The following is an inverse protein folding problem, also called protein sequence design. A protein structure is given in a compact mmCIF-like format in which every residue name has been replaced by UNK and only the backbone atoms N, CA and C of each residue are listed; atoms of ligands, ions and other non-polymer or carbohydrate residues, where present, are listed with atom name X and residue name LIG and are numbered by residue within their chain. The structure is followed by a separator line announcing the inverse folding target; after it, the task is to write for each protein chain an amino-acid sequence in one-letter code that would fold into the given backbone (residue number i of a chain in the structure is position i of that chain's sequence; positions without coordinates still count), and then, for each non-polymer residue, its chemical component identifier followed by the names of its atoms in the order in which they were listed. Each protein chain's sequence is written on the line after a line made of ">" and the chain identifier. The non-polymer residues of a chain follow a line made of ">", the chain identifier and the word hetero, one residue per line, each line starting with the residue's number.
data_IF_870164165399
#
_entry.id   IF_870164165399
#
_cell.length_a   1.000
_cell.length_b   1.000
_cell.length_c   1.000
_cell.angle_alpha   90.00
_cell.angle_beta   90.00
_cell.angle_gamma   90.00
#
_symmetry.space_group_name_H-M   'P 1'
#
loop_
_entity.id
_entity.type
_entity.pdbx_description
1 polymer ?
#
# COMPACT_ATOMS: atom_id res chain seq x y z
N UNK A 1 29.83 -30.99 59.73
CA UNK A 1 29.56 -30.99 58.27
C UNK A 1 28.96 -29.89 57.51
N UNK A 2 30.01 -29.45 57.11
CA UNK A 2 28.96 -27.75 56.48
C UNK A 2 29.23 -28.00 55.38
N UNK A 3 27.96 -27.59 54.78
CA UNK A 3 27.23 -27.43 53.29
C UNK A 3 27.40 -25.79 53.00
N UNK A 4 28.56 -26.34 52.63
CA UNK A 4 28.45 -24.39 51.35
C UNK A 4 27.56 -24.71 49.71
N UNK A 5 26.39 -23.55 50.12
CA UNK A 5 25.80 -23.50 49.12
C UNK A 5 26.19 -22.47 47.97
N UNK A 6 26.63 -22.99 47.08
CA UNK A 6 27.30 -21.56 45.99
C UNK A 6 26.27 -21.64 45.23
N UNK A 7 25.96 -19.90 45.68
CA UNK A 7 24.78 -19.23 44.46
C UNK A 7 25.62 -18.90 43.31
N UNK A 8 24.82 -19.81 42.11
CA UNK A 8 25.28 -18.87 40.77
C UNK A 8 24.33 -18.04 40.37
N UNK A 9 24.88 -16.46 40.62
CA UNK A 9 24.13 -15.64 40.05
C UNK A 9 24.03 -15.51 39.23
N UNK A 10 22.72 -15.41 37.74
CA UNK A 10 23.14 -15.91 36.16
C UNK A 10 22.88 -13.88 35.55
N UNK A 11 23.80 -13.23 35.32
CA UNK A 11 23.56 -12.10 34.56
C UNK A 11 22.84 -11.74 33.46
N UNK A 12 21.78 -11.48 33.59
CA UNK A 12 20.96 -11.67 31.95
C UNK A 12 21.04 -10.31 31.52
N UNK A 13 21.89 -10.06 30.59
CA UNK A 13 22.13 -9.60 29.34
C UNK A 13 21.26 -8.66 28.61
N UNK A 14 20.60 -7.63 29.04
CA UNK A 14 19.19 -6.88 28.46
C UNK A 14 20.21 -6.22 27.51
N UNK A 15 20.26 -6.73 25.96
CA UNK A 15 20.36 -5.59 24.98
C UNK A 15 19.35 -4.89 24.88
N UNK A 16 19.29 -3.59 25.18
CA UNK A 16 18.57 -2.58 25.19
C UNK A 16 18.56 -1.70 24.02
N UNK A 17 17.88 -2.31 22.84
CA UNK A 17 17.74 -1.54 21.47
C UNK A 17 17.16 -0.39 21.94
N UNK A 18 18.07 0.73 21.24
CA UNK A 18 17.96 2.39 21.94
C UNK A 18 16.90 2.31 19.83
N UNK A 19 15.45 3.15 20.38
CA UNK A 19 15.02 3.19 18.91
C UNK A 19 15.86 4.26 18.08
N UNK A 20 16.11 4.27 17.05
CA UNK A 20 17.23 5.17 16.09
C UNK A 20 16.40 6.72 16.24
N UNK A 21 16.62 7.03 16.44
CA UNK A 21 16.04 8.56 16.81
C UNK A 21 15.95 9.16 15.23
N UNK A 22 14.98 9.84 14.63
CA UNK A 22 14.78 10.58 13.54
C UNK A 22 15.66 11.53 13.37
N UNK A 23 16.50 12.26 13.93
CA UNK A 23 17.71 13.13 13.68
C UNK A 23 19.22 12.32 13.13
N UNK A 24 18.72 11.25 13.36
CA UNK A 24 20.08 10.33 12.53
C UNK A 24 20.41 9.84 11.51
N UNK A 25 18.91 10.42 11.13
CA UNK A 25 18.33 9.75 9.51
C UNK A 25 19.32 10.63 8.28
N UNK A 26 20.28 10.26 7.44
CA UNK A 26 20.53 10.84 6.57
C UNK A 26 19.88 11.19 5.33
N UNK A 27 19.08 9.89 4.75
CA UNK A 27 18.25 10.10 3.46
C UNK A 27 16.78 9.97 3.97
N UNK A 28 16.34 11.57 4.31
CA UNK A 28 15.20 11.58 5.06
C UNK A 28 13.69 11.13 4.02
N UNK A 29 12.56 11.34 4.15
CA UNK A 29 11.54 11.54 2.69
C UNK A 29 11.69 12.70 2.38
N UNK A 30 11.25 14.11 3.41
CA UNK A 30 11.65 15.31 3.37
C UNK A 30 12.77 16.38 4.00
N UNK A 31 12.83 17.23 3.82
CA UNK A 31 13.79 17.89 4.41
C UNK A 31 13.21 18.15 6.01
N UNK A 32 11.68 17.84 6.23
CA UNK A 32 11.48 17.73 7.75
C UNK A 32 10.56 16.69 8.13
N UNK A 33 10.87 15.41 7.30
CA UNK A 33 10.25 14.04 7.16
C UNK A 33 11.03 12.88 7.15
N UNK A 34 11.34 12.85 8.24
CA UNK A 34 12.55 11.45 8.32
C UNK A 34 11.51 10.34 8.25
N UNK A 35 10.63 9.97 8.74
CA UNK A 35 10.18 8.55 8.86
C UNK A 35 8.19 8.93 8.62
N UNK A 36 7.80 8.13 8.52
CA UNK A 36 6.10 8.05 8.35
C UNK A 36 5.41 6.36 9.66
N UNK A 37 4.99 6.30 10.89
CA UNK A 37 4.58 5.05 11.32
C UNK A 37 3.28 4.66 10.94
N UNK A 38 3.21 3.83 10.29
CA UNK A 38 2.10 3.18 9.64
C UNK A 38 1.52 1.51 10.10
N UNK A 39 0.27 1.70 10.52
CA UNK A 39 -0.37 0.34 10.92
C UNK A 39 -0.61 -0.83 9.79
N UNK A 40 0.07 -1.99 9.70
CA UNK A 40 0.11 -3.12 8.67
C UNK A 40 -0.36 -4.32 9.47
N UNK A 41 -1.49 -5.07 8.82
CA UNK A 41 -2.37 -5.86 9.57
C UNK A 41 -2.13 -6.05 11.31
N UNK A 42 -2.43 -4.81 11.78
CA UNK A 42 -2.43 -4.37 13.29
C UNK A 42 -1.31 -4.11 14.18
N UNK A 43 -0.05 -4.49 13.17
CA UNK A 43 1.32 -4.08 13.87
C UNK A 43 2.01 -2.80 13.17
N UNK A 44 2.33 -1.80 13.46
CA UNK A 44 3.11 -0.74 13.30
C UNK A 44 4.13 -1.08 12.61
N UNK A 45 5.06 -0.29 11.56
CA UNK A 45 5.66 -0.19 10.34
C UNK A 45 6.01 0.73 9.95
N UNK A 46 7.42 1.56 10.58
CA UNK A 46 7.94 2.34 9.91
C UNK A 46 8.22 2.62 8.66
N UNK A 47 7.86 3.62 7.57
CA UNK A 47 8.50 3.60 6.42
C UNK A 47 9.42 4.77 6.67
N UNK A 48 10.16 4.40 5.95
CA UNK A 48 11.45 5.30 5.80
C UNK A 48 12.21 5.71 4.61
N UNK A 49 13.26 6.26 4.02
CA UNK A 49 14.26 5.42 3.35
C UNK A 49 15.10 4.72 3.52
N UNK A 50 15.75 4.39 2.40
CA UNK A 50 17.20 3.25 2.59
C UNK A 50 18.21 4.33 3.04
N UNK A 51 18.95 4.11 4.47
CA UNK A 51 20.16 4.40 4.21
C UNK A 51 21.43 4.49 3.81
N UNK A 52 21.42 3.23 3.12
CA UNK A 52 22.08 2.75 2.05
C UNK A 52 22.62 3.50 1.25
N UNK A 53 23.35 4.84 1.29
CA UNK A 53 23.95 4.99 -0.21
C UNK A 53 24.10 4.43 -1.45
N UNK A 54 24.21 3.48 -1.12
CA UNK A 54 24.98 2.74 -2.83
C UNK A 54 23.55 1.44 -2.87
N UNK A 55 22.35 1.65 -2.26
CA UNK A 55 21.24 0.91 -2.48
C UNK A 55 20.92 1.30 -4.16
N UNK A 56 20.41 -0.07 -4.89
CA UNK A 56 19.96 0.37 -6.19
C UNK A 56 18.52 -0.30 -6.15
N UNK A 57 17.91 0.22 -6.65
CA UNK A 57 16.42 -0.59 -7.21
C UNK A 57 16.38 -2.06 -7.18
N UNK A 58 15.42 -2.66 -7.27
CA UNK A 58 15.52 -4.07 -7.07
C UNK A 58 15.23 -4.66 -8.46
N UNK A 59 15.79 -5.57 -8.91
CA UNK A 59 15.79 -6.39 -10.32
C UNK A 59 14.08 -6.37 -11.02
N UNK A 60 13.29 -6.45 -10.44
CA UNK A 60 12.03 -6.74 -10.44
C UNK A 60 11.54 -5.39 -11.11
N UNK A 61 11.85 -4.32 -10.64
CA UNK A 61 11.44 -2.68 -10.88
C UNK A 61 13.10 -2.23 -11.73
N UNK A 62 14.18 -2.66 -12.25
CA UNK A 62 15.11 -1.68 -12.69
C UNK A 62 15.01 -2.64 -14.05
N UNK A 63 13.85 -2.75 -14.26
CA UNK A 63 13.99 -3.29 -16.04
C UNK A 63 12.93 -1.98 -16.85
N UNK A 64 13.91 -1.52 -17.62
CA UNK A 64 12.90 -0.45 -18.54
C UNK A 64 11.94 -0.70 -19.74
N UNK A 65 11.98 -2.09 -20.56
CA UNK A 65 11.85 -2.14 -21.52
C UNK A 65 10.67 -3.13 -21.05
N UNK A 66 9.47 -3.60 -21.43
CA UNK A 66 8.54 -4.04 -21.43
C UNK A 66 7.81 -4.35 -22.71
N UNK A 67 7.27 -5.42 -23.27
CA UNK A 67 6.68 -5.27 -24.14
C UNK A 67 4.93 -5.16 -24.11
N UNK A 68 4.45 -4.11 -25.19
CA UNK A 68 2.84 -3.45 -24.95
C UNK A 68 2.44 -3.73 -26.40
N UNK A 69 1.06 -4.71 -26.30
CA UNK A 69 0.46 -4.93 -24.46
C UNK A 69 1.19 -6.16 -24.07
N UNK A 70 1.06 -6.31 -22.66
CA UNK A 70 0.50 -5.85 -21.59
C UNK A 70 1.11 -4.33 -20.80
N UNK A 71 2.17 -4.25 -21.28
CA UNK A 71 2.87 -3.01 -20.28
C UNK A 71 2.73 -1.73 -21.01
N UNK A 72 1.72 -1.36 -21.63
CA UNK A 72 1.41 -0.16 -21.84
C UNK A 72 2.04 0.94 -20.70
N UNK A 73 2.42 2.41 -21.50
CA UNK A 73 2.43 3.32 -20.83
C UNK A 73 0.66 4.33 -20.26
N UNK A 74 0.47 3.98 -19.60
CA UNK A 74 -0.57 4.72 -18.77
C UNK A 74 -0.62 5.83 -19.21
N UNK A 75 -1.65 6.91 -19.36
CA UNK A 75 -2.42 8.28 -19.31
C UNK A 75 -1.45 8.72 -17.55
N UNK A 76 -1.49 10.36 -17.37
CA UNK A 76 -1.71 10.84 -16.04
C UNK A 76 -2.63 10.93 -15.59
N UNK A 77 -4.15 10.83 -16.10
CA UNK A 77 -5.45 10.81 -15.31
C UNK A 77 -6.21 9.63 -16.03
N UNK A 78 -6.54 8.97 -14.90
CA UNK A 78 -7.18 7.38 -15.44
C UNK A 78 -8.47 7.41 -16.20
N UNK A 79 -9.48 8.97 -15.51
CA UNK A 79 -11.05 9.31 -15.89
C UNK A 79 -11.23 10.68 -15.24
N UNK A 80 -11.93 11.06 -15.57
CA UNK A 80 -12.52 12.49 -15.04
C UNK A 80 -12.68 12.46 -13.56
N UNK A 81 -12.45 12.88 -12.84
CA UNK A 81 -13.06 13.42 -11.37
C UNK A 81 -11.60 11.94 -10.70
N UNK A 82 -11.43 11.37 -11.01
CA UNK A 82 -10.04 10.67 -10.54
C UNK A 82 -8.83 11.07 -10.14
N UNK A 83 -8.35 11.34 -9.11
CA UNK A 83 -7.07 12.18 -8.75
C UNK A 83 -5.93 11.38 -9.23
N UNK A 84 -4.98 11.80 -9.46
CA UNK A 84 -3.86 11.12 -9.69
C UNK A 84 -2.49 11.80 -8.48
N UNK A 85 -2.20 10.93 -8.03
CA UNK A 85 -1.68 11.30 -6.59
C UNK A 85 -0.13 10.53 -6.44
N UNK A 86 1.36 11.32 -6.16
CA UNK A 86 3.10 11.09 -5.65
C UNK A 86 2.55 10.45 -4.36
N UNK A 87 4.01 10.24 -3.85
CA UNK A 87 4.22 9.46 -2.82
C UNK A 87 3.71 10.46 -1.42
N UNK A 88 4.26 11.59 -1.50
CA UNK A 88 3.63 12.84 -0.26
C UNK A 88 1.98 12.69 -0.48
N UNK A 89 1.31 12.60 -1.08
CA UNK A 89 -0.10 12.30 -0.86
C UNK A 89 -0.23 10.75 -0.45
N UNK A 90 0.36 9.81 -0.95
CA UNK A 90 -0.07 8.62 -1.12
C UNK A 90 0.83 7.99 1.15
N UNK A 91 1.71 8.89 1.18
CA UNK A 91 1.95 8.92 2.86
C UNK A 91 1.16 9.52 3.45
N UNK A 92 0.33 10.89 3.06
CA UNK A 92 -0.63 11.50 4.36
C UNK A 92 -1.70 10.23 4.17
N UNK A 93 -2.41 10.04 3.14
CA UNK A 93 -3.74 8.58 3.13
C UNK A 93 -3.00 7.30 3.80
N UNK A 94 -1.64 6.68 3.58
CA UNK A 94 -1.65 5.90 4.73
C UNK A 94 -1.23 6.15 6.47
N UNK A 95 -0.79 7.55 6.40
CA UNK A 95 -0.81 8.33 7.85
C UNK A 95 -2.20 8.49 8.39
N UNK A 96 -3.02 8.82 7.99
CA UNK A 96 -4.44 9.24 8.31
C UNK A 96 -4.92 8.18 8.47
N UNK A 97 -4.97 6.87 7.44
CA UNK A 97 -5.59 5.22 7.46
C UNK A 97 -5.00 4.95 8.95
N UNK A 98 -3.32 4.88 9.31
CA UNK A 98 -2.86 4.78 10.69
C UNK A 98 -3.71 5.42 12.00
N UNK A 99 -4.00 6.41 11.93
CA UNK A 99 -4.55 7.74 12.83
C UNK A 99 -5.82 7.20 13.12
N UNK A 100 -6.54 6.36 12.34
CA UNK A 100 -7.89 6.11 12.44
C UNK A 100 -9.46 6.58 11.72
N UNK A 101 -9.20 7.01 10.81
CA UNK A 101 -9.59 7.33 9.35
C UNK A 101 -9.70 5.78 8.86
N UNK A 102 -10.80 5.57 9.31
CA UNK A 102 -11.61 4.29 8.88
C UNK A 102 -12.38 4.30 7.60
N UNK A 103 -12.78 5.95 6.76
CA UNK A 103 -13.19 5.92 5.61
C UNK A 103 -12.13 6.39 4.20
N UNK A 104 -10.88 5.50 5.04
CA UNK A 104 -9.74 5.33 3.82
C UNK A 104 -9.28 3.97 3.60
N UNK A 105 -9.47 3.31 2.67
CA UNK A 105 -8.67 2.26 1.92
C UNK A 105 -7.50 2.26 0.96
N UNK A 106 -6.54 1.72 0.81
CA UNK A 106 -4.97 1.44 0.38
C UNK A 106 -4.63 0.52 -0.14
N UNK A 107 -5.13 0.27 -1.52
CA UNK A 107 -4.91 -0.99 -2.21
C UNK A 107 -4.29 -1.74 -3.38
N UNK A 108 -3.81 -2.35 -3.00
CA UNK A 108 -2.63 -2.74 -4.00
C UNK A 108 -3.43 -4.02 -4.95
N UNK A 109 -3.42 -3.35 -6.00
CA UNK A 109 -4.48 -3.69 -7.38
C UNK A 109 -3.68 -5.14 -8.04
N UNK A 110 -2.45 -5.05 -7.75
CA UNK A 110 -1.49 -6.41 -8.47
C UNK A 110 -2.20 -7.76 -7.93
N UNK A 111 -1.71 -8.79 -8.75
CA UNK A 111 -2.09 -10.14 -8.44
C UNK A 111 -0.81 -10.81 -7.73
N UNK A 112 -1.83 -11.33 -7.16
CA UNK A 112 -0.60 -12.56 -5.26
C UNK A 112 0.40 -12.39 -5.55
N UNK A 113 0.90 -12.74 -7.10
CA UNK A 113 2.36 -12.98 -7.41
C UNK A 113 3.47 -11.81 -7.42
N UNK A 114 2.96 -10.73 -7.69
CA UNK A 114 3.52 -9.62 -7.31
C UNK A 114 4.07 -9.15 -6.17
N UNK A 115 2.61 -9.32 -5.28
CA UNK A 115 2.65 -8.42 -3.91
C UNK A 115 2.80 -9.62 -2.86
N UNK A 116 3.32 -10.57 -3.31
CA UNK A 116 4.28 -12.28 -2.78
C UNK A 116 6.32 -10.81 -2.51
N UNK A 117 6.37 -10.17 -3.91
CA UNK A 117 7.83 -9.63 -4.03
C UNK A 117 7.61 -8.30 -2.91
N UNK A 118 6.59 -8.07 -2.34
CA UNK A 118 6.70 -6.64 -1.50
C UNK A 118 5.58 -5.83 -1.89
N UNK A 119 5.00 -5.26 -1.06
CA UNK A 119 3.56 -4.42 -1.13
C UNK A 119 4.25 -3.01 -0.28
N UNK A 120 3.53 -2.36 -0.45
CA UNK A 120 3.65 -1.03 0.28
C UNK A 120 2.72 -0.90 1.66
N UNK A 121 3.25 -0.74 2.68
CA UNK A 121 2.94 -1.21 3.90
C UNK A 121 1.59 0.27 4.65
N UNK A 122 0.39 -0.82 5.28
CA UNK A 122 -0.74 -0.40 5.32
C UNK A 122 -1.80 -0.48 3.98
N UNK A 123 -1.45 -0.99 2.80
CA UNK A 123 -2.63 -1.73 1.72
C UNK A 123 -2.80 -2.73 2.15
N UNK A 124 -3.74 -3.41 1.91
CA UNK A 124 -4.38 -4.28 1.44
C UNK A 124 -4.62 -5.01 -0.44
N UNK A 125 -4.70 -5.94 -0.68
CA UNK A 125 -4.62 -6.48 -1.54
C UNK A 125 -5.81 -6.86 -2.54
N UNK A 126 -6.43 -6.36 -3.30
CA UNK A 126 -7.67 -6.74 -3.93
C UNK A 126 -7.25 -6.62 -5.27
N UNK A 127 -6.85 -7.80 -6.04
CA UNK A 127 -6.48 -8.02 -7.20
C UNK A 127 -7.36 -7.31 -8.14
N UNK A 128 -6.91 -6.44 -9.22
CA UNK A 128 -7.62 -5.87 -10.10
C UNK A 128 -8.96 -6.97 -10.87
N UNK A 129 -8.51 -8.11 -10.93
CA UNK A 129 -10.08 -9.18 -11.28
C UNK A 129 -10.90 -9.39 -10.61
N UNK A 130 -10.61 -8.95 -9.05
CA UNK A 130 -11.74 -8.95 -8.48
C UNK A 130 -13.04 -8.11 -8.65
N UNK A 131 -12.72 -7.05 -9.06
CA UNK A 131 -14.32 -6.23 -9.22
C UNK A 131 -14.09 -5.76 -10.86
N UNK A 132 -13.32 -6.87 -11.45
CA UNK A 132 -13.96 -6.99 -13.38
C UNK A 132 -15.37 -7.42 -13.72
N UNK A 133 -15.79 -6.97 -14.16
CA UNK A 133 -17.31 -7.38 -14.40
C UNK A 133 -17.25 -7.98 -15.68
N UNK A 134 -15.76 -8.61 -16.27
CA UNK A 134 -15.72 -9.56 -16.81
C UNK A 134 -15.16 -10.85 -16.92
N UNK A 135 -14.42 -10.76 -15.70
CA UNK A 135 -13.59 -11.57 -14.75
C UNK A 135 -14.23 -11.83 -13.57
N UNK A 136 -15.02 -11.34 -12.72
CA UNK A 136 -15.37 -12.00 -11.42
C UNK A 136 -16.72 -11.99 -11.74
N UNK A 137 -17.28 -13.22 -10.73
CA UNK A 137 -18.65 -13.09 -10.43
C UNK A 137 -19.50 -12.24 -9.81
N UNK A 138 -20.73 -11.72 -10.23
CA UNK A 138 -21.46 -10.69 -9.26
C UNK A 138 -21.33 -10.64 -8.28
N UNK A 139 -21.67 -12.14 -7.67
CA UNK A 139 -21.71 -11.33 -5.71
C UNK A 139 -20.26 -11.62 -4.96
N UNK A 140 -19.31 -12.12 -5.26
CA UNK A 140 -17.92 -11.81 -5.29
C UNK A 140 -17.35 -10.16 -5.40
N UNK A 141 -18.40 -9.36 -6.16
CA UNK A 141 -18.20 -8.02 -6.55
C UNK A 141 -19.14 -7.21 -5.70
N UNK A 142 -20.18 -7.61 -5.29
CA UNK A 142 -21.10 -7.53 -4.31
C UNK A 142 -20.58 -7.68 -2.89
N UNK A 143 -19.98 -8.76 -2.57
CA UNK A 143 -19.54 -8.98 -1.20
C UNK A 143 -18.09 -7.67 -1.16
N UNK A 144 -17.33 -7.79 -1.95
CA UNK A 144 -16.31 -6.79 -2.05
C UNK A 144 -16.50 -5.45 -1.63
N UNK A 145 -17.64 -5.11 -2.34
CA UNK A 145 -18.66 -3.68 -2.36
C UNK A 145 -18.95 -3.58 -0.95
N UNK A 146 -19.58 -4.29 -0.51
CA UNK A 146 -19.90 -4.44 0.98
C UNK A 146 -19.19 -4.31 1.87
N UNK A 147 -18.43 -5.29 2.45
CA UNK A 147 -17.44 -6.02 3.33
C UNK A 147 -16.40 -5.58 3.43
N UNK A 148 -15.53 -4.49 2.11
CA UNK A 148 -14.71 -3.99 2.32
C UNK A 148 -14.55 -2.34 1.84
N UNK A 149 -15.84 -2.11 0.71
CA UNK A 149 -15.33 -0.77 0.49
C UNK A 149 -16.39 0.24 0.73
N UNK A 150 -17.18 -0.08 1.42
CA UNK A 150 -18.49 0.68 2.43
C UNK A 150 -19.55 1.08 1.17
N UNK A 151 -19.90 0.20 0.21
CA UNK A 151 -21.18 0.84 -0.57
C UNK A 151 -22.40 -0.35 0.24
N UNK A 152 -23.56 0.13 0.26
CA UNK A 152 -24.87 -0.56 0.66
C UNK A 152 -25.29 -0.87 -0.47
N UNK A 153 -26.57 -2.13 -0.76
CA UNK A 153 -27.51 -2.10 -2.15
C UNK A 153 -28.51 -1.98 -1.24
N UNK A 154 -29.20 -0.85 -1.81
CA UNK A 154 -30.60 -0.48 -1.49
C UNK A 154 -31.88 -0.76 -3.01
N UNK A 155 -32.63 -1.74 -2.40
CA UNK A 155 -33.87 -2.33 -3.57
C UNK A 155 -32.98 -2.56 -4.93
N UNK A 156 -31.70 -3.04 -4.45
CA UNK A 156 -31.20 -3.46 -6.17
C UNK A 156 -30.70 -2.52 -6.32
N UNK A 157 -30.33 -1.21 -5.79
CA UNK A 157 -29.43 0.59 -6.45
C UNK A 157 -28.00 -0.35 -5.38
N UNK A 158 -26.85 0.20 -5.96
CA UNK A 158 -25.81 0.57 -4.97
C UNK A 158 -25.86 2.00 -4.22
N UNK A 159 -25.47 1.77 -3.18
CA UNK A 159 -25.76 3.30 -2.31
C UNK A 159 -24.06 3.51 -2.08
N UNK A 160 -23.71 4.46 -2.25
CA UNK A 160 -21.98 4.87 -1.95
C UNK A 160 -21.68 6.15 -0.77
N UNK A 161 -22.75 6.03 -0.37
CA UNK A 161 -22.98 7.62 0.81
C UNK A 161 -22.25 7.14 1.45
N UNK A 162 -21.80 5.83 1.98
CA UNK A 162 -20.82 5.53 3.34
C UNK A 162 -19.55 4.31 2.61
N UNK A 163 -19.51 4.59 1.26
CA UNK A 163 -18.36 4.55 0.21
C UNK A 163 -16.81 5.15 0.60
N UNK A 164 -15.93 4.08 0.65
CA UNK A 164 -14.59 4.85 1.16
C UNK A 164 -13.62 5.45 0.27
N UNK A 165 -12.73 6.42 0.56
CA UNK A 165 -11.86 6.78 -0.29
C UNK A 165 -10.58 5.87 -0.78
N UNK A 166 -11.28 5.04 -1.86
CA UNK A 166 -9.94 4.24 -2.12
C UNK A 166 -8.66 5.15 -2.88
N UNK A 167 -7.73 4.54 -2.05
CA UNK A 167 -6.59 4.67 -2.70
C UNK A 167 -5.53 3.46 -3.61
N UNK A 168 -5.34 3.78 -4.94
CA UNK A 168 -5.01 2.20 -5.80
C UNK A 168 -4.05 2.26 -6.21
N UNK A 169 -3.02 1.56 -6.16
CA UNK A 169 -1.43 1.38 -6.86
C UNK A 169 -1.76 0.02 -7.16
N UNK A 170 -0.13 0.06 -8.71
CA UNK A 170 0.00 -1.14 -8.91
C UNK A 170 1.50 -1.16 -8.81
N UNK A 171 2.20 -1.80 -10.38
CA UNK A 171 3.87 -2.33 -10.23
C UNK A 171 4.00 -0.60 -10.88
N UNK A 172 3.31 -0.20 -11.53
CA UNK A 172 4.23 1.61 -12.02
C UNK A 172 3.46 2.53 -13.19
N UNK A 173 4.18 3.57 -14.11
CA UNK A 173 3.31 4.20 -14.87
C UNK A 173 3.08 2.95 -15.95
N UNK A 174 3.09 1.88 -16.25
CA UNK A 174 3.58 0.88 -17.29
C UNK A 174 2.33 -0.27 -16.86
N UNK A 175 1.64 0.03 -15.52
CA UNK A 175 0.69 -0.64 -15.10
C UNK A 175 -0.70 -0.45 -15.49
N UNK A 176 -1.07 -1.54 -16.00
CA UNK A 176 -2.82 -1.48 -16.01
C UNK A 176 -3.84 -2.00 -15.04
N UNK A 177 -3.47 -2.52 -14.05
CA UNK A 177 -4.14 -3.26 -12.95
C UNK A 177 -4.78 -2.39 -12.31
N UNK A 178 -4.25 -1.38 -11.95
CA UNK A 178 -4.53 -0.34 -11.02
C UNK A 178 -6.19 0.52 -11.48
N UNK A 179 -6.02 0.85 -13.10
CA UNK A 179 -6.14 1.67 -14.21
C UNK A 179 -7.68 0.63 -14.31
N UNK A 180 -7.29 -0.32 -14.32
CA UNK A 180 -8.38 -1.43 -14.43
C UNK A 180 -9.33 -1.47 -13.40
N UNK A 181 -8.87 -1.95 -12.17
CA UNK A 181 -9.62 -1.15 -11.21
C UNK A 181 -10.65 -0.26 -10.89
N UNK A 182 -9.97 0.84 -11.04
CA UNK A 182 -10.87 2.10 -11.00
C UNK A 182 -11.76 2.47 -12.24
N UNK A 183 -11.32 1.82 -13.82
CA UNK A 183 -12.53 1.89 -14.56
C UNK A 183 -13.49 0.98 -14.37
N UNK A 184 -13.13 -0.16 -13.14
CA UNK A 184 -14.40 -1.33 -13.06
C UNK A 184 -15.51 -0.54 -12.08
N UNK A 185 -14.75 -0.09 -11.06
CA UNK A 185 -15.46 0.88 -10.19
C UNK A 185 -16.35 1.95 -10.26
N UNK A 186 -15.65 2.53 -11.54
CA UNK A 186 -16.71 4.00 -11.82
C UNK A 186 -17.78 3.14 -12.90
N UNK A 187 -17.55 2.18 -13.86
CA UNK A 187 -18.86 1.28 -14.58
C UNK A 187 -19.59 0.65 -13.46
N UNK A 188 -19.20 0.42 -12.02
CA UNK A 188 -20.76 -0.17 -11.18
C UNK A 188 -21.02 1.39 -10.35
N UNK A 189 -20.72 2.85 -10.37
CA UNK A 189 -21.37 3.32 -9.92
C UNK A 189 -20.45 4.35 -9.26
N UNK A 190 -19.40 3.58 -8.58
CA UNK A 190 -18.66 4.50 -7.44
C UNK A 190 -17.58 5.79 -7.88
N UNK A 191 -18.40 6.37 -6.95
CA UNK A 191 -18.06 8.13 -6.88
C UNK A 191 -16.24 8.25 -7.26
N UNK A 192 -16.15 9.16 -8.69
CA UNK A 192 -14.95 9.17 -9.00
C UNK A 192 -13.87 10.10 -7.95
N UNK A 193 -14.62 10.70 -7.14
CA UNK A 193 -14.05 11.69 -6.43
C UNK A 193 -13.86 11.49 -5.26
N UNK A 194 -13.64 9.93 -5.14
CA UNK A 194 -13.57 8.73 -3.79
C UNK A 194 -12.31 8.04 -4.38
N UNK A 195 -11.81 7.83 -5.40
CA UNK A 195 -10.74 7.31 -6.24
C UNK A 195 -9.41 8.32 -6.59
N UNK A 196 -8.26 7.84 -5.79
CA UNK A 196 -7.68 8.55 -6.01
C UNK A 196 -6.19 7.24 -6.92
N UNK A 197 -5.34 7.19 -7.56
CA UNK A 197 -4.58 7.01 -8.28
C UNK A 197 -3.32 7.15 -8.03
N UNK A 198 -2.22 6.13 -6.95
CA UNK A 198 -1.16 6.43 -7.26
C UNK A 198 0.16 5.75 -8.42
N UNK A 199 -0.10 6.94 -9.00
CA UNK A 199 0.58 6.00 -10.72
C UNK A 199 2.01 5.63 -10.38
N UNK A 200 2.44 5.89 -9.82
CA UNK A 200 4.01 5.59 -10.00
C UNK A 200 4.59 3.69 -8.94
N UNK A 201 3.38 3.45 -8.33
CA UNK A 201 3.31 2.44 -8.02
C UNK A 201 4.29 1.69 -7.13
N UNK A 202 4.63 0.43 -7.17
CA UNK A 202 5.77 0.19 -6.13
C UNK A 202 7.52 0.51 -7.31
N UNK A 203 7.35 0.63 -8.16
CA UNK A 203 8.24 0.75 -9.10
C UNK A 203 8.78 2.86 -8.73
N UNK A 204 8.31 3.69 -8.30
CA UNK A 204 8.51 5.09 -7.64
C UNK A 204 9.06 4.53 -6.76
N UNK A 205 7.88 4.04 -5.73
CA UNK A 205 8.40 3.67 -4.53
C UNK A 205 9.63 2.76 -4.01
N UNK A 206 9.79 2.25 -4.95
CA UNK A 206 10.98 1.32 -4.92
C UNK A 206 12.27 2.38 -5.08
N UNK A 207 12.14 3.33 -6.14
CA UNK A 207 13.06 4.16 -6.78
C UNK A 207 13.76 5.10 -5.95
N UNK A 208 12.78 5.28 -4.84
CA UNK A 208 12.66 6.08 -3.85
C UNK A 208 13.45 5.28 -2.63
N UNK A 209 13.32 4.17 -2.77
CA UNK A 209 14.05 3.23 -1.31
C UNK A 209 13.09 3.44 -0.14
N UNK A 210 11.34 3.62 -0.68
CA UNK A 210 10.00 2.88 0.18
C UNK A 210 10.47 2.31 1.26
N UNK A 211 10.58 1.99 2.45
CA UNK A 211 9.79 0.52 3.19
C UNK A 211 9.30 -0.35 2.10
N UNK A 212 9.22 -1.43 2.09
CA UNK A 212 8.46 -2.42 1.55
C UNK A 212 7.92 -3.35 2.76
N UNK A 213 6.71 -4.15 2.83
CA UNK A 213 6.26 -5.37 3.45
C UNK A 213 6.29 -6.74 2.33
N UNK A 214 6.51 -7.96 3.39
CA UNK A 214 5.73 -9.05 2.21
C UNK A 214 4.63 -9.11 2.98
N UNK A 215 3.62 -10.03 2.12
CA UNK A 215 2.32 -10.72 2.90
C UNK A 215 2.75 -11.89 3.78
N UNK A 216 2.25 -12.09 4.88
CA UNK A 216 1.90 -13.09 5.39
C UNK A 216 1.74 -14.38 4.89
#
# INVERSE_FOLDING_TARGET
>A
MLNLRASVAALALTIQLSPLNAEDLRVMITTDLATVTVLHNGKPVTIQRNQKKDNTVAAAFARTSRDCPPFCIQPAVVAPGVDTIAELEMLDYLKRKSDGDDSILIIDSRTPDWVERGTIPGSVNIPWTTLNISRSDPLTIADTLETRLGAQQLEGLWDFSNAKTLVLFCNGMWCGQSPNNIRSLLKIGYPAHKLKWYRGGMQDWAILGLTTVKPK
#
